data_IF_982700079885
#
_entry.id   IF_982700079885
#
_cell.length_a   1.000
_cell.length_b   1.000
_cell.length_c   1.000
_cell.angle_alpha   90.00
_cell.angle_beta   90.00
_cell.angle_gamma   90.00
#
_symmetry.space_group_name_H-M   'P 1'
#
loop_
_entity.id
_entity.type
_entity.pdbx_description
1 polymer ?
#
# COMPACT_ATOMS: atom_id res chain seq x y z
N UNK A 1 -7.36 -74.65 -20.69
CA UNK A 1 -8.62 -73.25 -21.36
C UNK A 1 -9.81 -73.49 -20.53
N UNK A 2 -10.76 -72.25 -19.60
CA UNK A 2 -11.61 -72.47 -19.15
C UNK A 2 -12.15 -73.08 -18.50
N UNK A 3 -13.07 -72.92 -17.39
CA UNK A 3 -13.66 -71.73 -17.04
C UNK A 3 -14.66 -71.72 -15.52
N UNK A 4 -14.75 -70.55 -15.06
CA UNK A 4 -15.56 -70.50 -13.93
C UNK A 4 -16.11 -70.56 -12.37
N UNK A 5 -15.97 -69.96 -11.35
CA UNK A 5 -16.82 -69.58 -11.00
C UNK A 5 -16.72 -69.29 -9.69
N UNK A 6 -16.49 -68.15 -8.65
CA UNK A 6 -18.16 -67.57 -8.50
C UNK A 6 -17.83 -66.54 -6.98
N UNK A 7 -18.06 -65.43 -7.72
CA UNK A 7 -18.96 -64.47 -5.95
C UNK A 7 -18.59 -64.32 -5.07
N UNK A 8 -18.43 -63.29 -4.38
CA UNK A 8 -19.12 -62.53 -4.20
C UNK A 8 -18.80 -60.97 -3.71
N UNK A 9 -19.69 -59.69 -3.75
CA UNK A 9 -19.84 -58.84 -2.78
C UNK A 9 -18.79 -58.69 -1.49
N UNK A 10 -19.17 -57.04 -1.14
CA UNK A 10 -19.54 -55.99 -1.34
C UNK A 10 -18.50 -54.53 -1.22
N UNK A 11 -18.56 -53.46 -1.28
CA UNK A 11 -18.14 -52.24 -0.07
C UNK A 11 -17.62 -52.53 1.02
N UNK A 12 -16.71 -50.89 1.01
CA UNK A 12 -16.78 -49.71 1.01
C UNK A 12 -15.29 -48.94 1.31
N UNK A 13 -15.02 -48.04 0.41
CA UNK A 13 -15.08 -46.53 0.28
C UNK A 13 -14.49 -45.92 2.10
N UNK A 14 -13.58 -46.15 2.05
CA UNK A 14 -13.40 -44.55 2.87
C UNK A 14 -11.82 -43.90 2.61
N UNK A 15 -11.73 -42.96 1.53
CA UNK A 15 -10.82 -42.26 0.92
C UNK A 15 -11.04 -40.74 2.03
N UNK A 16 -9.83 -40.51 3.22
CA UNK A 16 -9.79 -39.52 3.37
C UNK A 16 -9.39 -38.76 2.69
N UNK A 17 -10.56 -38.07 2.22
CA UNK A 17 -9.76 -36.60 1.76
C UNK A 17 -9.55 -35.73 2.69
N UNK A 18 -8.30 -35.34 3.68
CA UNK A 18 -7.78 -34.12 4.50
C UNK A 18 -8.29 -33.22 3.43
N UNK A 19 -9.19 -32.15 3.73
CA UNK A 19 -9.95 -31.11 3.16
C UNK A 19 -8.82 -30.36 3.93
N UNK A 20 -7.65 -29.71 4.15
CA UNK A 20 -7.30 -28.75 4.81
C UNK A 20 -8.26 -27.31 4.63
N UNK A 21 -9.00 -26.87 5.30
CA UNK A 21 -9.81 -25.87 5.24
C UNK A 21 -8.47 -24.61 5.57
N UNK A 22 -7.77 -23.94 4.68
CA UNK A 22 -7.09 -23.09 5.06
C UNK A 22 -7.92 -21.63 5.43
N UNK A 23 -7.89 -21.83 6.91
CA UNK A 23 -8.67 -20.85 7.75
C UNK A 23 -7.77 -19.91 7.07
N UNK A 24 -8.23 -18.16 6.66
CA UNK A 24 -7.70 -17.12 6.57
C UNK A 24 -6.67 -16.89 7.83
N UNK A 25 -5.43 -17.46 8.20
CA UNK A 25 -4.52 -16.99 9.33
C UNK A 25 -4.69 -15.57 9.42
N UNK A 26 -6.00 -15.05 9.87
CA UNK A 26 -5.08 -13.47 10.41
C UNK A 26 -3.96 -13.81 11.63
N UNK A 27 -2.80 -12.99 10.68
CA UNK A 27 -1.93 -13.43 11.14
C UNK A 27 -1.62 -12.14 11.92
N UNK A 28 -1.41 -12.38 13.06
CA UNK A 28 -0.74 -10.98 14.17
C UNK A 28 -0.40 -9.73 13.73
N UNK A 29 -0.79 -9.06 13.97
CA UNK A 29 0.23 -7.57 13.77
C UNK A 29 1.80 -7.74 13.32
N UNK A 30 2.43 -7.57 12.42
CA UNK A 30 4.00 -7.59 12.96
C UNK A 30 4.30 -7.04 14.24
N UNK A 31 5.42 -7.49 14.83
CA UNK A 31 5.94 -6.93 16.13
C UNK A 31 6.88 -5.46 15.27
N UNK A 32 6.78 -4.62 16.40
CA UNK A 32 7.50 -3.53 15.60
C UNK A 32 8.57 -3.65 15.23
N UNK A 33 9.14 -3.30 14.27
CA UNK A 33 10.66 -3.90 14.20
C UNK A 33 11.54 -2.10 13.39
N UNK A 34 11.79 -1.51 14.07
CA UNK A 34 11.90 0.09 13.90
C UNK A 34 12.94 0.19 12.64
N UNK A 35 13.70 -0.63 12.22
CA UNK A 35 14.35 -1.15 11.03
C UNK A 35 13.61 -1.12 9.47
N UNK A 36 12.62 -2.28 9.69
CA UNK A 36 12.09 -2.23 8.78
C UNK A 36 11.04 -1.31 8.60
N UNK A 37 10.54 -0.60 9.54
CA UNK A 37 9.51 0.59 9.43
C UNK A 37 10.33 2.03 8.55
N UNK A 38 11.14 1.89 8.93
CA UNK A 38 12.28 3.20 8.92
C UNK A 38 12.44 3.15 7.26
N UNK A 39 12.81 1.64 6.98
CA UNK A 39 13.19 1.65 5.46
C UNK A 39 11.76 1.66 4.66
N UNK A 40 10.87 1.43 5.07
CA UNK A 40 9.17 1.63 4.42
C UNK A 40 9.11 2.63 4.52
N UNK A 41 8.99 3.69 5.19
CA UNK A 41 8.70 5.02 5.70
C UNK A 41 10.01 5.74 4.26
N UNK A 42 10.86 5.42 4.45
CA UNK A 42 12.34 6.21 3.22
C UNK A 42 11.64 5.58 1.89
N UNK A 43 10.79 4.64 1.52
CA UNK A 43 11.02 3.95 0.09
C UNK A 43 9.42 5.07 0.25
N UNK A 44 8.53 5.29 1.15
CA UNK A 44 7.36 6.03 0.83
C UNK A 44 7.84 7.22 -0.01
N UNK A 45 8.86 8.07 0.94
CA UNK A 45 9.10 9.58 1.00
C UNK A 45 9.19 9.42 -0.03
N UNK A 46 10.31 8.62 -0.52
CA UNK A 46 11.30 8.56 -1.63
C UNK A 46 10.23 8.37 -3.22
N UNK A 47 9.26 7.65 -3.08
CA UNK A 47 8.19 7.53 -4.15
C UNK A 47 6.89 8.95 -4.06
N UNK A 48 6.78 9.16 -3.20
CA UNK A 48 6.22 11.03 -3.15
C UNK A 48 6.78 12.18 -3.63
N UNK A 49 8.48 11.84 -3.29
CA UNK A 49 9.66 12.26 -4.11
C UNK A 49 8.94 12.30 -5.81
N UNK A 50 9.11 11.43 -6.03
CA UNK A 50 9.23 10.65 -7.46
C UNK A 50 7.55 11.20 -8.13
N UNK A 51 6.79 10.84 -7.17
CA UNK A 51 5.17 11.92 -7.35
C UNK A 51 5.19 13.37 -8.50
N UNK A 52 6.06 13.95 -6.97
CA UNK A 52 6.05 15.65 -7.43
C UNK A 52 6.65 15.70 -8.57
N UNK A 53 7.90 15.00 -8.66
CA UNK A 53 8.63 14.98 -9.97
C UNK A 53 8.11 15.25 -11.27
N UNK A 54 7.11 13.83 -11.30
CA UNK A 54 6.53 13.39 -12.95
C UNK A 54 5.31 14.11 -12.77
N UNK A 55 4.59 14.80 -11.85
CA UNK A 55 3.16 15.79 -11.89
C UNK A 55 4.01 17.64 -12.15
N UNK A 56 5.01 17.92 -11.96
CA UNK A 56 5.80 19.02 -12.06
C UNK A 56 6.26 18.83 -14.16
N UNK A 57 6.65 17.37 -14.38
CA UNK A 57 7.20 17.28 -15.61
C UNK A 57 5.43 17.19 -16.40
N UNK A 58 4.41 16.96 -15.83
CA UNK A 58 3.42 16.75 -16.94
C UNK A 58 2.77 18.22 -17.55
N UNK A 59 2.44 18.16 -18.87
CA UNK A 59 2.26 19.26 -19.53
C UNK A 59 1.41 20.52 -18.70
N UNK A 60 1.42 21.49 -19.25
CA UNK A 60 0.68 22.41 -18.74
C UNK A 60 -1.14 22.47 -19.31
N UNK A 61 -1.77 23.65 -18.48
CA UNK A 61 -3.30 22.66 -18.64
C UNK A 61 -3.86 23.98 -19.40
N UNK A 62 -4.98 23.40 -20.39
CA UNK A 62 -5.00 24.55 -21.42
C UNK A 62 -6.18 25.31 -20.87
N UNK A 63 -6.72 25.33 -19.97
CA UNK A 63 -7.89 26.54 -20.02
C UNK A 63 -6.92 26.75 -17.69
N UNK A 64 -7.13 27.90 -17.88
CA UNK A 64 -7.16 28.86 -16.61
C UNK A 64 -7.29 28.00 -15.54
N UNK A 65 -8.58 27.62 -15.71
CA UNK A 65 -9.30 27.15 -14.48
C UNK A 65 -8.39 25.67 -14.18
N UNK A 66 -8.19 24.72 -15.04
CA UNK A 66 -7.48 23.27 -14.80
C UNK A 66 -5.79 23.95 -14.53
N UNK A 67 -5.39 24.80 -14.91
CA UNK A 67 -4.15 25.34 -14.04
C UNK A 67 -4.35 25.54 -13.00
N UNK A 68 -5.12 26.34 -12.30
CA UNK A 68 -5.33 26.68 -10.68
C UNK A 68 -5.71 25.23 -10.11
N UNK A 69 -6.36 24.20 -10.95
CA UNK A 69 -6.50 23.20 -10.22
C UNK A 69 -5.19 22.21 -10.01
N UNK A 70 -4.51 22.07 -11.14
CA UNK A 70 -3.02 21.55 -11.00
C UNK A 70 -2.44 22.14 -10.16
N UNK A 71 -2.37 23.51 -10.18
CA UNK A 71 -1.32 24.25 -9.42
C UNK A 71 -1.50 23.80 -7.54
N UNK A 72 -2.65 23.80 -7.01
CA UNK A 72 -3.50 23.60 -6.47
C UNK A 72 -3.31 21.86 -5.82
N UNK A 73 -2.79 21.10 -6.25
CA UNK A 73 -2.42 19.39 -6.23
C UNK A 73 -1.11 19.51 -6.22
N UNK A 74 -0.52 19.97 -6.94
CA UNK A 74 0.70 20.40 -6.70
C UNK A 74 1.67 20.37 -5.41
N UNK A 75 0.67 22.22 -4.88
CA UNK A 75 0.40 22.27 -3.43
C UNK A 75 0.18 20.99 -2.73
N UNK A 76 -0.49 20.57 -2.92
CA UNK A 76 -1.08 19.03 -2.10
C UNK A 76 0.05 17.81 -1.93
N UNK A 77 0.60 17.49 -2.96
CA UNK A 77 1.84 16.86 -3.06
C UNK A 77 2.91 16.89 -2.22
N UNK A 78 3.56 18.58 -2.87
CA UNK A 78 4.82 19.14 -2.25
C UNK A 78 4.20 19.18 -0.49
N UNK A 79 3.20 19.07 0.27
CA UNK A 79 2.97 18.96 1.45
C UNK A 79 2.84 17.60 2.11
N UNK A 80 2.33 16.49 1.12
CA UNK A 80 2.58 15.28 1.92
C UNK A 80 3.85 14.35 1.53
N UNK A 81 4.52 15.15 0.77
CA UNK A 81 6.00 14.78 0.49
C UNK A 81 6.21 14.73 1.66
N UNK A 82 6.69 16.94 2.24
CA UNK A 82 7.02 17.04 3.54
C UNK A 82 6.79 16.42 4.91
N UNK A 83 5.46 16.28 4.72
CA UNK A 83 4.74 15.09 5.78
C UNK A 83 5.32 13.41 5.63
N UNK A 84 6.03 13.47 4.70
CA UNK A 84 6.76 11.76 5.17
C UNK A 84 7.89 12.18 5.20
N UNK A 85 9.02 13.34 4.89
CA UNK A 85 10.05 13.28 5.14
C UNK A 85 10.15 13.94 6.72
N UNK A 86 8.90 14.69 7.28
CA UNK A 86 8.69 14.54 8.82
C UNK A 86 8.52 13.48 9.38
N UNK A 87 7.99 12.16 9.10
CA UNK A 87 7.44 10.77 9.34
C UNK A 87 9.22 10.28 9.50
N UNK A 88 9.30 9.84 8.47
CA UNK A 88 11.18 9.67 8.30
C UNK A 88 12.18 10.29 9.71
N UNK A 89 12.62 11.57 9.60
CA UNK A 89 12.54 12.20 10.67
C UNK A 89 12.80 11.82 12.10
N UNK A 90 11.03 11.39 12.33
CA UNK A 90 11.02 10.92 14.08
C UNK A 90 10.92 9.48 13.80
N UNK A 91 10.84 8.57 12.81
CA UNK A 91 11.55 7.43 12.95
C UNK A 91 13.04 7.47 13.28
N UNK A 92 13.73 8.37 12.20
CA UNK A 92 15.42 8.22 12.22
C UNK A 92 15.57 8.55 14.15
N UNK A 93 14.80 9.19 14.64
CA UNK A 93 15.14 9.80 15.98
C UNK A 93 15.09 9.04 17.24
N UNK A 94 14.27 7.86 16.27
CA UNK A 94 13.99 6.45 17.30
C UNK A 94 12.73 6.44 17.95
N UNK A 95 11.92 7.08 17.88
CA UNK A 95 10.57 7.59 17.89
C UNK A 95 10.19 5.92 17.67
N UNK A 96 9.08 5.35 18.45
CA UNK A 96 8.19 4.38 19.02
C UNK A 96 6.83 4.65 17.72
N UNK A 97 6.00 3.57 17.77
CA UNK A 97 4.66 3.13 16.77
C UNK A 97 3.95 4.05 17.49
N UNK A 98 4.43 4.47 18.79
CA UNK A 98 2.66 5.31 19.27
C UNK A 98 3.10 6.47 19.14
N UNK A 99 4.09 7.18 18.86
CA UNK A 99 4.80 8.25 18.87
C UNK A 99 4.63 8.77 17.65
N UNK A 100 4.73 7.71 16.54
CA UNK A 100 5.29 8.02 15.09
C UNK A 100 3.55 7.88 14.65
N UNK A 101 2.57 7.29 15.10
CA UNK A 101 0.99 6.63 15.04
C UNK A 101 0.17 7.97 14.14
N UNK A 102 0.04 9.19 14.36
CA UNK A 102 -0.17 10.45 14.35
C UNK A 102 0.37 11.52 12.95
N UNK A 103 1.78 10.30 12.82
CA UNK A 103 2.52 11.31 11.40
C UNK A 103 2.33 10.14 10.60
N UNK A 104 1.47 8.68 10.77
CA UNK A 104 1.46 7.97 9.65
C UNK A 104 0.48 7.70 9.34
N UNK A 105 -0.79 8.53 10.00
CA UNK A 105 -2.05 8.70 9.56
C UNK A 105 -2.41 9.80 8.71
N UNK A 106 -1.56 11.09 9.18
CA UNK A 106 -1.41 12.35 8.43
C UNK A 106 -1.03 11.88 6.83
N UNK A 107 0.20 11.21 6.70
CA UNK A 107 0.94 10.70 5.39
C UNK A 107 -0.52 9.92 4.58
N UNK A 108 -0.62 9.23 5.33
CA UNK A 108 -1.93 7.70 4.96
C UNK A 108 -2.93 8.57 3.64
N UNK A 109 -3.81 9.55 4.98
CA UNK A 109 -4.76 10.71 4.41
C UNK A 109 -4.21 11.63 3.09
N UNK A 110 -3.27 12.20 3.67
CA UNK A 110 -2.42 13.02 2.49
C UNK A 110 -2.33 12.41 1.24
N UNK A 111 -1.52 11.01 1.60
CA UNK A 111 -1.37 10.26 0.17
C UNK A 111 -2.58 9.86 -0.83
N UNK A 112 -3.75 9.79 0.16
CA UNK A 112 -5.22 9.53 -0.34
C UNK A 112 -5.46 10.43 -1.16
N UNK A 113 -5.51 11.77 -0.65
CA UNK A 113 -6.28 12.95 -1.15
C UNK A 113 -5.17 13.46 -2.40
N UNK A 114 -3.64 13.24 -2.13
CA UNK A 114 -3.34 13.98 -2.92
C UNK A 114 -3.76 12.85 -4.33
N UNK A 115 -3.65 11.59 -4.22
CA UNK A 115 -4.04 10.63 -5.27
C UNK A 115 -5.52 11.07 -6.25
N UNK A 116 -6.05 11.37 -5.59
CA UNK A 116 -7.65 11.70 -5.90
C UNK A 116 -7.49 13.01 -6.47
N UNK A 117 -6.92 14.62 -6.07
CA UNK A 117 -6.46 15.70 -6.56
C UNK A 117 -5.82 15.13 -8.00
N UNK A 118 -4.81 14.34 -7.89
CA UNK A 118 -4.06 13.73 -9.10
C UNK A 118 -4.91 13.32 -10.14
N UNK A 119 -5.65 12.86 -10.40
CA UNK A 119 -6.93 12.07 -11.33
C UNK A 119 -7.44 12.99 -11.44
N UNK A 120 -8.04 14.48 -10.89
CA UNK A 120 -8.84 15.04 -11.39
C UNK A 120 -7.53 16.51 -12.39
N UNK A 121 -6.89 16.32 -11.61
CA UNK A 121 -6.06 17.51 -11.85
C UNK A 121 -4.49 17.55 -12.85
N UNK A 122 -3.68 16.29 -12.31
CA UNK A 122 -2.77 15.98 -13.46
C UNK A 122 -3.19 14.53 -13.97
N UNK A 123 -3.76 14.39 -14.98
CA UNK A 123 -3.81 12.64 -15.74
C UNK A 123 -2.59 12.45 -16.44
N UNK A 124 -2.06 11.85 -15.32
CA UNK A 124 -1.18 11.21 -16.29
C UNK A 124 -0.82 9.87 -15.60
N UNK A 125 -0.27 8.77 -16.86
CA UNK A 125 0.02 7.44 -16.19
C UNK A 125 1.25 7.32 -15.61
N UNK A 126 2.30 8.09 -15.89
CA UNK A 126 3.60 8.49 -15.25
C UNK A 126 2.92 8.70 -13.77
N UNK A 127 2.17 9.69 -13.40
CA UNK A 127 2.17 10.08 -11.77
C UNK A 127 1.16 8.65 -11.30
N UNK A 128 -0.05 8.14 -11.94
CA UNK A 128 -0.62 6.97 -11.12
C UNK A 128 0.59 6.38 -11.06
N UNK A 129 1.26 5.42 -11.56
CA UNK A 129 2.29 4.47 -11.54
C UNK A 129 3.30 5.02 -10.24
N UNK A 130 3.49 6.39 -10.13
CA UNK A 130 4.42 6.49 -9.13
C UNK A 130 3.39 6.66 -7.60
N UNK A 131 2.03 6.79 -7.74
CA UNK A 131 1.58 6.64 -6.89
C UNK A 131 1.60 5.47 -6.42
N UNK A 132 1.14 4.45 -7.08
CA UNK A 132 0.88 2.95 -6.98
C UNK A 132 2.05 2.30 -6.27
N UNK A 133 3.41 2.97 -6.57
CA UNK A 133 4.55 2.44 -5.28
C UNK A 133 4.73 3.15 -4.04
N UNK A 134 4.05 4.60 -3.95
CA UNK A 134 3.50 4.92 -2.78
C UNK A 134 2.33 4.22 -1.56
N UNK A 135 1.25 3.68 -2.54
CA UNK A 135 0.49 3.06 -1.83
C UNK A 135 0.65 1.85 -1.54
N UNK A 136 1.77 0.91 -2.08
CA UNK A 136 2.07 0.17 -1.64
C UNK A 136 3.21 0.14 -0.46
N UNK A 137 4.11 0.77 -0.21
CA UNK A 137 5.09 1.17 0.66
C UNK A 137 3.74 1.75 2.13
N UNK A 138 2.52 2.21 2.12
CA UNK A 138 1.66 2.49 2.86
C UNK A 138 0.73 1.06 3.09
N UNK A 139 0.36 0.32 2.67
CA UNK A 139 -0.19 -1.08 2.80
C UNK A 139 0.76 -1.57 3.78
N UNK A 140 2.11 -2.04 3.09
CA UNK A 140 2.82 -2.71 4.12
C UNK A 140 3.31 -2.09 5.86
N UNK A 141 3.44 -0.61 5.54
CA UNK A 141 3.40 0.33 6.44
C UNK A 141 2.09 -0.24 7.37
N UNK A 142 0.80 -0.05 7.40
CA UNK A 142 -0.40 -0.21 7.95
C UNK A 142 -0.31 -1.23 8.47
N UNK A 143 0.04 -2.51 8.07
CA UNK A 143 0.40 -3.28 8.80
C UNK A 143 1.38 -3.03 10.36
N UNK A 144 1.98 -2.31 10.65
CA UNK A 144 2.60 -1.90 11.67
C UNK A 144 1.57 -1.37 12.44
N UNK A 145 0.54 -0.32 11.99
CA UNK A 145 -0.22 0.48 12.58
C UNK A 145 -1.76 0.10 12.16
N UNK A 146 -1.92 -1.47 13.60
CA UNK A 146 -3.56 -2.12 13.36
C UNK A 146 -4.66 -0.70 13.65
N UNK A 147 -4.61 0.32 14.33
CA UNK A 147 -5.25 1.11 15.08
C UNK A 147 -5.50 2.50 14.59
N UNK A 148 -4.40 2.65 13.27
CA UNK A 148 -4.35 4.08 12.08
C UNK A 148 -4.86 3.96 11.15
#
# INVERSE_FOLDING_TARGET
MIATRRSAVRLAAAALALISIAAPAWSAPPKWDPKQVLALAERLAKALDEVEAAAREAPPQATALQQRKRDAALSGFHRVREAAHAYVSRLKAGWDRDMTAAYFRSVRDGVRDARASARDAVPSEQVDEKFRAADQALDELSSFYPDA
#
